data_IF_808098714562
#
_entry.id   IF_808098714562
#
_cell.length_a   1.000
_cell.length_b   1.000
_cell.length_c   1.000
_cell.angle_alpha   90.00
_cell.angle_beta   90.00
_cell.angle_gamma   90.00
#
_symmetry.space_group_name_H-M   'P 1'
#
loop_
_entity.id
_entity.type
_entity.pdbx_description
1 polymer ?
#
# COMPACT_ATOMS: atom_id res chain seq x y z
N UNK A 1 -3.92 4.55 51.39
CA UNK A 1 -3.14 5.34 50.03
C UNK A 1 -3.80 4.65 49.04
N UNK A 2 -4.62 5.42 47.73
CA UNK A 2 -4.15 4.46 46.41
C UNK A 2 -4.28 5.82 45.50
N UNK A 3 -2.99 6.36 44.72
CA UNK A 3 -3.34 7.43 44.30
C UNK A 3 -2.36 7.51 42.45
N UNK A 4 -2.30 5.99 42.38
CA UNK A 4 -1.28 5.77 41.60
C UNK A 4 -2.51 5.15 40.09
N UNK A 5 -3.80 5.04 40.00
CA UNK A 5 -4.44 4.33 38.89
C UNK A 5 -5.45 5.29 38.09
N UNK A 6 -5.58 6.87 38.87
CA UNK A 6 -6.43 7.87 38.23
C UNK A 6 -5.84 8.66 37.10
N UNK A 7 -4.36 8.28 36.27
CA UNK A 7 -4.09 9.26 35.66
C UNK A 7 -3.62 8.55 34.14
N UNK A 8 -3.94 7.29 34.04
CA UNK A 8 -3.42 6.64 32.59
C UNK A 8 -4.79 6.68 31.95
N UNK A 9 -4.41 7.51 31.08
CA UNK A 9 -5.88 7.53 30.05
C UNK A 9 -6.41 6.40 28.99
N UNK A 10 -7.20 6.11 29.07
CA UNK A 10 -7.94 5.38 27.50
C UNK A 10 -7.00 5.23 26.56
N UNK A 11 -6.39 4.15 26.60
CA UNK A 11 -5.34 3.89 24.95
C UNK A 11 -3.81 4.19 25.20
N UNK A 12 -3.52 4.74 26.88
CA UNK A 12 -1.76 4.79 27.31
C UNK A 12 -1.67 3.17 27.47
N UNK A 13 -2.63 2.35 28.24
CA UNK A 13 -1.83 0.94 28.24
C UNK A 13 -1.88 0.10 26.71
N UNK A 14 -0.75 0.07 26.14
CA UNK A 14 -0.58 -1.43 24.94
C UNK A 14 -1.43 -2.54 25.48
N UNK A 15 -2.25 -2.87 24.94
CA UNK A 15 -2.81 -4.04 25.10
C UNK A 15 -1.51 -5.28 24.65
N UNK A 16 -2.00 -6.55 24.50
CA UNK A 16 -1.45 -7.59 24.05
C UNK A 16 -0.58 -7.17 22.94
N UNK A 17 0.43 -7.63 22.32
CA UNK A 17 1.03 -7.44 20.95
C UNK A 17 0.77 -8.06 20.45
N UNK A 18 0.90 -8.17 19.09
CA UNK A 18 0.96 -8.91 17.73
C UNK A 18 2.15 -9.75 18.19
N UNK A 19 1.94 -11.23 17.70
CA UNK A 19 2.48 -12.17 17.63
C UNK A 19 3.45 -11.99 16.46
N UNK A 20 5.07 -12.64 16.65
CA UNK A 20 6.30 -12.43 15.76
C UNK A 20 5.48 -12.47 13.67
N UNK A 21 4.89 -13.19 13.94
CA UNK A 21 4.57 -13.85 12.70
C UNK A 21 3.32 -12.66 12.12
N UNK A 22 2.11 -12.18 12.72
CA UNK A 22 1.04 -11.13 12.62
C UNK A 22 2.29 -9.58 12.39
N UNK A 23 2.60 -9.39 13.07
CA UNK A 23 3.78 -8.25 13.03
C UNK A 23 4.47 -8.19 11.35
N UNK A 24 5.09 -9.41 10.90
CA UNK A 24 5.63 -9.64 9.56
C UNK A 24 5.02 -9.29 8.71
N UNK A 25 3.50 -9.88 8.99
CA UNK A 25 1.92 -10.31 7.96
C UNK A 25 1.83 -8.75 7.34
N UNK A 26 1.58 -8.04 8.80
CA UNK A 26 1.17 -6.87 8.86
C UNK A 26 1.60 -5.62 8.04
N UNK A 27 2.99 -5.21 8.44
CA UNK A 27 3.78 -4.58 8.48
C UNK A 27 4.61 -4.30 7.44
N UNK A 28 4.80 -5.90 6.88
CA UNK A 28 5.96 -5.91 5.82
C UNK A 28 5.27 -6.73 4.84
N UNK A 29 4.45 -8.00 4.60
CA UNK A 29 4.15 -8.99 3.37
C UNK A 29 2.79 -7.92 2.90
N UNK A 30 1.73 -7.00 3.85
CA UNK A 30 0.58 -6.66 3.60
C UNK A 30 1.32 -5.37 2.50
N UNK A 31 2.00 -4.44 3.08
CA UNK A 31 2.24 -3.34 2.52
C UNK A 31 3.30 -3.78 1.40
N UNK A 32 4.09 -4.60 0.91
CA UNK A 32 4.59 -5.17 -0.23
C UNK A 32 3.87 -5.72 -1.29
N UNK A 33 2.57 -6.36 -0.93
CA UNK A 33 1.44 -7.21 -1.88
C UNK A 33 0.66 -5.40 -2.48
N UNK A 34 0.42 -5.20 -1.28
CA UNK A 34 -0.34 -3.81 -2.13
C UNK A 34 0.47 -3.08 -3.01
N UNK A 35 1.77 -2.38 -2.46
CA UNK A 35 2.26 -2.07 -3.85
C UNK A 35 2.85 -2.92 -4.90
N UNK A 36 3.03 -4.18 -4.67
CA UNK A 36 3.28 -5.12 -5.82
C UNK A 36 1.41 -5.29 -6.58
N UNK A 37 0.73 -5.32 -6.22
CA UNK A 37 -0.68 -5.30 -6.96
C UNK A 37 -0.97 -3.89 -7.79
N UNK A 38 -0.40 -2.87 -7.13
CA UNK A 38 -0.84 -1.76 -8.04
C UNK A 38 0.56 -1.90 -9.03
N UNK A 39 1.44 -1.87 -8.93
CA UNK A 39 2.71 -1.74 -9.56
C UNK A 39 2.33 -2.82 -11.05
N UNK A 40 1.57 -4.21 -10.64
CA UNK A 40 0.84 -4.62 -11.56
C UNK A 40 -0.35 -4.09 -12.71
N UNK A 41 -1.09 -4.08 -12.22
CA UNK A 41 -2.15 -2.77 -12.71
C UNK A 41 -1.96 -1.90 -13.43
N UNK A 42 -0.58 -1.04 -12.78
CA UNK A 42 -0.02 0.14 -13.51
C UNK A 42 0.56 -0.17 -14.62
N UNK A 43 1.58 -1.37 -14.67
CA UNK A 43 2.17 -1.85 -15.46
C UNK A 43 0.98 -2.18 -16.98
N UNK A 44 0.18 -3.48 -16.39
CA UNK A 44 -0.67 -3.65 -17.77
C UNK A 44 -1.60 -2.87 -18.06
N UNK A 45 -2.07 -1.30 -17.73
CA UNK A 45 -2.73 -0.17 -17.94
C UNK A 45 -1.86 0.44 -18.95
N UNK A 46 -0.22 0.59 -18.75
CA UNK A 46 0.34 1.50 -19.39
C UNK A 46 0.97 0.87 -20.32
N UNK A 47 0.52 0.01 -20.90
CA UNK A 47 1.54 -0.84 -21.97
C UNK A 47 1.04 0.22 -23.57
N UNK A 48 2.37 0.52 -24.10
CA UNK A 48 2.13 1.18 -24.91
C UNK A 48 1.91 0.15 -26.27
N UNK A 49 0.00 1.32 -26.56
CA UNK A 49 -0.89 0.69 -27.80
C UNK A 49 0.13 0.80 -28.81
N UNK A 50 -0.37 -0.09 -29.67
CA UNK A 50 0.47 -0.69 -30.35
C UNK A 50 0.71 0.69 -31.73
N UNK A 51 1.67 1.62 -32.27
CA UNK A 51 1.60 2.42 -33.00
C UNK A 51 0.88 2.13 -34.07
N UNK A 52 -0.59 2.88 -34.37
CA UNK A 52 -1.50 2.72 -35.37
C UNK A 52 -0.14 3.58 -36.90
N UNK A 53 -0.09 2.90 -37.99
CA UNK A 53 1.55 3.50 -39.10
C UNK A 53 0.34 4.45 -39.38
N UNK A 54 -0.45 5.28 -39.57
CA UNK A 54 -1.04 6.57 -39.64
C UNK A 54 -1.34 7.70 -38.81
N UNK A 55 -0.50 8.65 -38.72
CA UNK A 55 -1.24 9.87 -37.91
C UNK A 55 -1.92 10.78 -39.00
N UNK A 56 -2.92 10.63 -38.61
CA UNK A 56 -3.65 11.34 -39.88
C UNK A 56 -3.63 13.09 -39.65
N UNK A 57 -2.45 13.54 -39.08
CA UNK A 57 -2.59 14.74 -38.83
C UNK A 57 -0.52 15.41 -39.27
N UNK A 58 -0.32 14.35 -40.33
CA UNK A 58 1.08 14.35 -40.98
C UNK A 58 1.22 13.77 -42.60
N UNK A 59 0.09 14.49 -43.28
CA UNK A 59 0.52 13.90 -44.97
C UNK A 59 0.39 15.34 -45.43
N UNK A 60 1.53 15.18 -45.96
CA UNK A 60 1.80 16.66 -46.90
C UNK A 60 2.23 15.90 -48.19
N UNK A 61 1.13 16.67 -49.36
CA UNK A 61 1.38 16.05 -50.45
C UNK A 61 2.62 17.06 -51.24
#
# INVERSE_FOLDING_TARGET
>A
MNFIMSAVEDGTVAGQGLSAIETVVTFLLIPIGLFAIIAVLSWATSAPRKASTTSSVTSID
#
